data_IF_740653539485
#
_entry.id   IF_740653539485
#
_cell.length_a   1.000
_cell.length_b   1.000
_cell.length_c   1.000
_cell.angle_alpha   90.00
_cell.angle_beta   90.00
_cell.angle_gamma   90.00
#
_symmetry.space_group_name_H-M   'P 1'
#
loop_
_entity.id
_entity.type
_entity.pdbx_description
1 polymer ?
#
# COMPACT_ATOMS: atom_id res chain seq x y z
N UNK A 1 6.80 -15.78 -11.07
CA UNK A 1 6.95 -14.65 -10.63
C UNK A 1 6.03 -14.37 -9.75
N UNK A 2 4.61 -14.94 -10.45
CA UNK A 2 3.94 -14.89 -8.61
C UNK A 2 4.09 -15.74 -7.29
N UNK A 3 4.84 -16.77 -7.70
CA UNK A 3 5.01 -17.41 -6.00
C UNK A 3 5.65 -17.03 -5.48
N UNK A 4 6.25 -15.70 -5.26
CA UNK A 4 6.69 -15.32 -3.75
C UNK A 4 8.21 -14.65 -4.64
N UNK A 5 8.74 -15.08 -5.17
CA UNK A 5 10.39 -14.75 -5.33
C UNK A 5 11.23 -14.17 -6.98
N UNK A 6 9.83 -13.77 -7.40
CA UNK A 6 9.92 -12.98 -8.94
C UNK A 6 10.50 -11.48 -8.87
N UNK A 7 10.92 -11.05 -10.04
CA UNK A 7 11.35 -9.39 -9.85
C UNK A 7 9.92 -8.61 -9.57
N UNK A 8 9.62 -7.63 -9.39
CA UNK A 8 8.15 -6.53 -9.62
C UNK A 8 8.04 -6.88 -11.25
N UNK A 9 7.15 -6.47 -11.70
CA UNK A 9 6.58 -6.75 -13.05
C UNK A 9 5.40 -6.04 -13.29
N UNK A 10 5.07 -5.31 -14.03
CA UNK A 10 4.20 -4.69 -14.70
C UNK A 10 3.27 -5.47 -15.96
N UNK A 11 2.14 -5.83 -15.93
CA UNK A 11 1.42 -6.57 -16.45
C UNK A 11 0.16 -5.94 -17.08
N UNK A 12 0.13 -5.89 -18.63
CA UNK A 12 -0.68 -5.32 -19.12
C UNK A 12 -2.11 -5.48 -18.76
N UNK A 13 -3.43 -4.38 -19.32
CA UNK A 13 -4.89 -4.97 -19.13
C UNK A 13 -5.23 -6.29 -19.84
N UNK A 14 -4.87 -6.79 -20.51
CA UNK A 14 -5.64 -8.13 -20.99
C UNK A 14 -4.33 -9.30 -20.73
N UNK A 15 -3.25 -8.98 -20.07
CA UNK A 15 -1.94 -9.83 -19.12
C UNK A 15 -2.76 -10.49 -17.75
N UNK A 16 -3.31 -8.86 -17.29
CA UNK A 16 -3.78 -8.91 -15.61
C UNK A 16 -5.29 -9.55 -15.90
N UNK A 17 -6.07 -9.40 -17.13
CA UNK A 17 -7.57 -9.76 -17.24
C UNK A 17 -8.62 -9.07 -16.49
N UNK A 18 -8.10 -7.66 -16.29
CA UNK A 18 -8.90 -6.65 -15.68
C UNK A 18 -9.69 -5.89 -16.79
N UNK A 19 -9.77 -6.00 -17.95
CA UNK A 19 -10.48 -5.43 -19.37
C UNK A 19 -11.46 -5.28 -18.56
N UNK A 20 -12.84 -6.04 -17.96
CA UNK A 20 -14.20 -6.09 -17.65
C UNK A 20 -14.49 -5.49 -16.81
N UNK A 21 -13.22 -4.59 -15.92
CA UNK A 21 -13.76 -4.36 -14.72
C UNK A 21 -15.04 -3.14 -14.65
N UNK A 22 -15.92 -2.90 -13.98
CA UNK A 22 -16.74 -2.35 -13.56
C UNK A 22 -16.14 -0.65 -13.46
N UNK A 23 -15.46 -0.78 -12.64
CA UNK A 23 -14.65 0.48 -12.66
C UNK A 23 -14.12 1.52 -13.15
N UNK A 24 -12.81 0.51 -14.02
CA UNK A 24 -12.57 1.40 -15.51
C UNK A 24 -13.97 1.92 -16.44
N UNK A 25 -15.02 1.63 -15.86
CA UNK A 25 -15.83 2.60 -17.25
C UNK A 25 -16.91 3.37 -16.09
N UNK A 26 -17.13 3.05 -14.97
CA UNK A 26 -18.09 3.85 -14.09
C UNK A 26 -17.12 4.58 -13.47
N UNK A 27 -15.55 4.98 -13.09
CA UNK A 27 -15.14 5.36 -12.11
C UNK A 27 -14.05 6.51 -12.77
N UNK A 28 -14.12 6.35 -14.46
CA UNK A 28 -13.64 7.24 -15.04
C UNK A 28 -14.52 8.05 -16.14
N UNK A 29 -13.95 9.25 -16.16
CA UNK A 29 -14.44 9.98 -17.20
C UNK A 29 -14.37 9.05 -19.02
N UNK A 30 -15.23 10.36 -19.62
CA UNK A 30 -14.78 10.44 -21.36
C UNK A 30 -13.30 10.86 -21.83
N UNK A 31 -12.94 11.58 -21.04
CA UNK A 31 -11.15 12.06 -21.14
C UNK A 31 -9.88 11.41 -20.06
N UNK A 32 -10.61 9.94 -19.75
CA UNK A 32 -9.53 9.13 -19.12
C UNK A 32 -9.16 9.72 -17.17
N UNK A 33 -10.16 10.93 -17.32
CA UNK A 33 -9.59 11.52 -15.85
C UNK A 33 -10.65 10.78 -14.83
N UNK A 34 -10.49 10.57 -13.23
CA UNK A 34 -11.11 10.30 -12.37
C UNK A 34 -12.82 11.01 -12.32
N UNK A 35 -13.68 10.12 -12.33
CA UNK A 35 -14.93 10.33 -11.88
C UNK A 35 -15.34 10.99 -10.78
N UNK A 36 -14.80 11.86 -10.23
CA UNK A 36 -14.78 11.85 -8.30
C UNK A 36 -16.78 12.69 -8.56
N UNK A 37 -17.30 13.28 -9.46
CA UNK A 37 -18.49 13.17 -8.97
C UNK A 37 -19.60 12.06 -9.15
N UNK A 38 -19.66 10.84 -10.13
CA UNK A 38 -20.05 9.91 -9.89
C UNK A 38 -20.18 9.25 -8.70
N UNK A 39 -18.50 8.74 -8.27
CA UNK A 39 -18.54 8.17 -7.07
C UNK A 39 -19.03 9.17 -6.02
N UNK A 40 -18.64 10.55 -5.80
CA UNK A 40 -19.40 11.28 -5.21
C UNK A 40 -21.25 10.99 -4.30
N UNK A 41 -21.98 10.76 -6.16
CA UNK A 41 -23.04 10.39 -6.14
C UNK A 41 -23.43 9.27 -5.62
N UNK A 42 -22.93 8.10 -5.62
CA UNK A 42 -23.13 6.89 -4.83
C UNK A 42 -22.46 6.56 -3.64
N UNK A 43 -20.95 7.21 -3.27
CA UNK A 43 -20.59 6.94 -2.12
C UNK A 43 -20.16 7.84 -1.07
N UNK A 44 -21.01 9.06 -0.91
CA UNK A 44 -20.97 10.39 -1.01
C UNK A 44 -20.47 10.40 0.89
N UNK A 45 -21.70 9.60 1.42
CA UNK A 45 -21.36 9.46 2.91
C UNK A 45 -20.04 8.19 3.41
N UNK A 46 -19.42 7.59 2.60
CA UNK A 46 -18.37 6.83 3.15
C UNK A 46 -17.20 7.81 4.01
N UNK A 47 -16.65 7.32 4.76
CA UNK A 47 -15.54 7.86 5.69
C UNK A 47 -14.39 7.15 5.22
N UNK A 48 -13.47 8.13 4.27
CA UNK A 48 -12.45 8.16 3.81
C UNK A 48 -11.13 8.47 4.62
N UNK A 49 -9.90 7.74 4.86
CA UNK A 49 -8.90 8.56 5.69
C UNK A 49 -7.80 8.99 4.20
N UNK A 50 -7.55 10.25 4.32
CA UNK A 50 -7.30 11.25 3.42
C UNK A 50 -5.53 11.90 3.78
N UNK A 51 -4.50 11.57 3.48
CA UNK A 51 -3.22 12.16 3.71
C UNK A 51 -3.11 13.67 2.69
N UNK A 52 -2.53 14.27 4.13
CA UNK A 52 -2.22 15.76 3.44
C UNK A 52 -0.67 15.94 3.16
N UNK A 53 -0.75 16.07 1.23
CA UNK A 53 0.62 16.25 1.22
C UNK A 53 1.18 17.55 0.90
N UNK A 54 1.89 18.14 1.22
CA UNK A 54 2.42 19.52 1.88
C UNK A 54 3.03 20.11 0.27
N UNK A 55 2.43 20.75 -0.59
CA UNK A 55 3.52 21.18 -1.39
C UNK A 55 4.91 22.00 -1.77
N UNK A 56 5.76 21.75 -2.32
CA UNK A 56 7.20 22.16 -1.54
C UNK A 56 6.67 24.31 -2.24
N UNK A 57 7.26 24.64 -1.73
CA UNK A 57 7.38 26.00 -2.19
C UNK A 57 7.95 26.14 -3.25
N UNK A 58 8.07 26.58 -4.31
CA UNK A 58 8.85 26.53 -5.83
C UNK A 58 9.73 27.65 -5.59
N UNK A 59 10.97 28.02 -5.70
CA UNK A 59 11.15 29.45 -5.78
C UNK A 59 11.13 30.00 -7.22
N UNK A 60 11.61 30.89 -7.51
CA UNK A 60 11.90 31.72 -8.89
C UNK A 60 12.53 31.15 -10.07
N UNK A 61 13.49 29.52 -9.60
CA UNK A 61 14.37 29.14 -10.26
C UNK A 61 13.65 27.65 -11.02
N UNK A 62 12.41 27.40 -10.20
CA UNK A 62 11.96 26.13 -10.04
C UNK A 62 12.51 24.95 -9.47
N UNK A 63 13.45 25.33 -8.71
CA UNK A 63 14.17 24.49 -7.33
C UNK A 63 13.18 24.54 -6.35
N UNK A 64 12.93 23.47 -5.72
CA UNK A 64 11.81 23.29 -4.59
C UNK A 64 13.11 24.29 -3.36
N UNK A 65 12.27 24.98 -2.74
CA UNK A 65 13.21 25.39 -1.23
C UNK A 65 12.45 24.84 -0.18
N UNK A 66 12.88 24.24 0.62
CA UNK A 66 12.50 23.75 2.19
C UNK A 66 12.40 22.27 2.18
N UNK A 67 12.83 21.72 3.24
CA UNK A 67 12.88 20.55 4.08
C UNK A 67 11.02 20.19 4.30
N UNK A 68 10.15 19.64 2.76
CA UNK A 68 9.14 19.29 2.71
C UNK A 68 8.86 18.30 3.70
N UNK A 69 8.80 18.58 4.49
CA UNK A 69 8.67 17.58 6.32
C UNK A 69 8.30 16.10 5.75
N UNK A 70 9.69 15.18 5.51
CA UNK A 70 9.11 13.97 4.85
C UNK A 70 9.17 13.21 5.88
N UNK A 71 8.24 13.70 7.07
CA UNK A 71 8.05 12.28 8.45
C UNK A 71 6.45 12.08 8.15
N UNK A 72 5.94 11.70 9.50
CA UNK A 72 4.91 11.07 9.44
C UNK A 72 4.01 12.55 8.74
N UNK A 73 3.19 11.71 8.09
CA UNK A 73 2.12 13.05 7.03
C UNK A 73 0.82 12.88 7.92
N UNK A 74 0.50 14.34 7.93
CA UNK A 74 -0.94 14.58 8.68
C UNK A 74 -2.21 13.77 8.00
N UNK A 75 -3.25 13.08 8.90
CA UNK A 75 -3.85 12.47 8.17
C UNK A 75 -5.12 12.95 8.75
N UNK A 76 -6.19 12.88 8.29
CA UNK A 76 -7.58 13.49 8.10
C UNK A 76 -8.43 12.42 7.63
N UNK A 77 -10.16 12.06 8.44
CA UNK A 77 -10.87 11.32 8.34
C UNK A 77 -12.09 12.52 7.60
N UNK A 78 -12.40 12.30 6.65
CA UNK A 78 -13.41 13.12 6.06
C UNK A 78 -14.33 12.08 5.57
N UNK A 79 -15.49 12.59 4.76
CA UNK A 79 -16.49 12.21 4.01
C UNK A 79 -15.93 12.14 2.37
N UNK A 80 -16.38 10.95 1.70
CA UNK A 80 -16.08 10.96 0.31
C UNK A 80 -16.78 12.41 -0.18
N UNK A 81 -17.92 13.22 -0.09
CA UNK A 81 -18.35 14.63 -0.31
C UNK A 81 -17.50 15.47 0.07
N UNK A 82 -17.31 15.43 0.76
CA UNK A 82 -15.95 16.83 1.61
C UNK A 82 -14.69 16.83 0.75
N UNK A 83 -14.17 15.74 0.39
CA UNK A 83 -13.39 15.24 -0.16
C UNK A 83 -13.15 15.87 -1.34
N UNK A 84 -14.66 15.55 -2.36
CA UNK A 84 -15.22 15.51 -3.53
C UNK A 84 -15.14 17.10 -3.41
N UNK A 85 -15.41 18.02 -2.45
CA UNK A 85 -15.83 19.23 -2.69
C UNK A 85 -14.84 19.74 -2.85
N UNK A 86 -13.08 19.37 -1.85
CA UNK A 86 -11.78 20.30 -1.89
C UNK A 86 -11.31 19.67 -3.57
N UNK A 87 -11.41 18.94 -4.14
CA UNK A 87 -11.11 17.88 -5.65
C UNK A 87 -11.56 19.13 -6.75
N UNK A 88 -12.99 19.35 -6.27
CA UNK A 88 -13.49 19.94 -7.30
C UNK A 88 -12.94 21.81 -7.46
N UNK A 89 -12.60 22.34 -6.09
CA UNK A 89 -11.85 23.54 -6.11
C UNK A 89 -10.55 23.58 -6.15
N UNK A 90 -9.89 22.82 -6.26
CA UNK A 90 -8.58 22.56 -6.68
C UNK A 90 -8.31 23.40 -8.51
N UNK A 91 -9.45 22.50 -8.95
CA UNK A 91 -9.36 22.55 -10.49
C UNK A 91 -9.57 23.95 -11.02
N UNK A 92 -10.69 24.81 -10.19
CA UNK A 92 -10.77 25.80 -10.68
C UNK A 92 -9.95 27.38 -10.33
N UNK A 93 -8.59 26.86 -9.63
CA UNK A 93 -7.64 27.55 -9.23
C UNK A 93 -6.30 27.21 -9.94
N UNK A 94 -6.04 26.52 -10.90
CA UNK A 94 -5.19 26.69 -12.29
C UNK A 94 -3.74 25.69 -12.20
N UNK A 95 -4.14 24.43 -11.73
CA UNK A 95 -2.84 23.58 -11.55
C UNK A 95 -2.63 22.94 -12.62
N UNK A 96 -3.20 23.11 -13.90
CA UNK A 96 -3.05 22.52 -15.03
C UNK A 96 -2.10 23.16 -15.94
N UNK A 97 -1.38 23.23 -15.81
CA UNK A 97 -0.10 23.27 -17.22
C UNK A 97 1.16 22.28 -16.28
N UNK A 98 0.74 21.08 -17.27
CA UNK A 98 1.80 19.96 -17.40
C UNK A 98 3.05 20.53 -18.52
N UNK A 99 4.10 21.18 -18.10
CA UNK A 99 4.72 21.69 -19.27
C UNK A 99 5.05 20.49 -20.35
N UNK A 100 4.79 20.99 -21.55
CA UNK A 100 4.85 20.23 -23.03
C UNK A 100 6.26 21.17 -23.33
N UNK A 101 7.69 20.62 -23.46
CA UNK A 101 8.61 21.06 -23.81
C UNK A 101 8.80 21.59 -24.80
N UNK A 102 8.54 22.99 -24.80
CA UNK A 102 8.92 24.52 -25.90
C UNK A 102 9.82 25.49 -25.67
N UNK A 103 10.90 25.51 -26.27
CA UNK A 103 11.34 26.76 -26.63
C UNK A 103 11.34 27.91 -25.41
N UNK A 104 12.22 28.45 -25.32
CA UNK A 104 13.00 29.60 -24.44
C UNK A 104 12.52 30.61 -25.02
N UNK A 105 11.63 32.08 -24.58
CA UNK A 105 12.28 33.04 -24.43
C UNK A 105 11.52 33.94 -23.59
N UNK A 106 13.04 34.98 -23.22
CA UNK A 106 13.16 35.94 -21.79
C UNK A 106 12.00 37.27 -21.99
N UNK A 107 11.45 37.46 -20.93
CA UNK A 107 10.71 38.45 -20.77
C UNK A 107 11.61 39.65 -20.56
N UNK A 108 11.32 40.96 -21.06
CA UNK A 108 11.45 42.31 -21.14
C UNK A 108 10.89 42.54 -20.23
N UNK A 109 11.66 43.30 -19.51
CA UNK A 109 10.98 44.45 -18.33
C UNK A 109 10.29 46.28 -18.85
N UNK A 110 9.37 46.02 -18.68
CA UNK A 110 8.83 47.39 -18.64
C UNK A 110 7.53 47.93 -17.70
N UNK A 111 7.93 48.50 -16.58
CA UNK A 111 7.61 49.05 -15.66
C UNK A 111 6.25 50.08 -16.12
N UNK A 112 5.46 49.98 -15.29
CA UNK A 112 4.43 50.90 -15.58
C UNK A 112 2.72 50.57 -14.31
N UNK A 113 2.40 51.14 -13.08
CA UNK A 113 1.57 50.71 -12.28
C UNK A 113 0.39 50.61 -12.41
N UNK A 114 -0.23 49.69 -11.32
CA UNK A 114 -1.18 49.46 -11.20
C UNK A 114 -1.65 48.60 -9.80
N UNK A 115 -2.41 49.50 -9.09
CA UNK A 115 -2.72 49.18 -7.47
C UNK A 115 -2.78 47.77 -7.26
N UNK A 116 -1.88 47.32 -6.83
CA UNK A 116 -2.21 45.25 -6.45
C UNK A 116 -3.87 45.17 -6.36
N UNK A 117 -4.14 43.98 -6.62
CA UNK A 117 -5.37 43.18 -6.01
C UNK A 117 -4.81 43.24 -4.68
N UNK A 118 -5.59 42.81 -3.57
CA UNK A 118 -5.68 42.18 -2.37
C UNK A 118 -5.33 40.77 -2.90
N UNK A 119 -4.34 40.01 -1.99
CA UNK A 119 -3.82 38.59 -1.95
C UNK A 119 -4.85 38.22 -1.28
N UNK A 120 -5.74 37.74 -1.84
CA UNK A 120 -6.48 36.38 -1.52
C UNK A 120 -6.17 35.22 -3.00
N UNK A 121 -4.84 34.80 -2.97
CA UNK A 121 -4.55 34.05 -3.70
C UNK A 121 -4.89 32.17 -2.80
N UNK A 122 -6.10 32.19 -3.44
CA UNK A 122 -6.13 30.58 -3.17
C UNK A 122 -5.67 29.50 -3.90
N UNK A 123 -4.04 29.35 -3.53
CA UNK A 123 -3.58 28.14 -3.51
C UNK A 123 -3.82 26.99 -2.72
N UNK A 124 -3.79 25.88 -2.81
CA UNK A 124 -3.95 25.27 -1.58
C UNK A 124 -2.29 24.29 -0.90
N UNK A 125 -1.94 25.01 -0.17
CA UNK A 125 -0.79 24.40 0.47
C UNK A 125 -0.42 23.38 0.63
N UNK A 126 -1.36 22.65 0.22
CA UNK A 126 -1.52 20.77 0.38
C UNK A 126 -2.20 20.33 -0.64
N UNK A 127 -1.78 19.11 -0.93
CA UNK A 127 -2.68 18.37 -1.57
C UNK A 127 -3.54 17.10 -0.92
N UNK A 128 -4.69 16.75 -1.14
CA UNK A 128 -5.48 16.08 -0.05
C UNK A 128 -5.51 14.43 -1.21
N UNK A 129 -4.56 13.31 -0.25
CA UNK A 129 -4.65 12.24 -0.98
C UNK A 129 -5.34 11.03 -0.12
N UNK A 130 -6.25 10.52 -1.49
CA UNK A 130 -7.53 9.78 -0.50
C UNK A 130 -6.62 8.35 -0.35
N UNK A 131 -6.40 7.88 0.86
CA UNK A 131 -5.73 6.39 0.80
C UNK A 131 -6.57 5.86 1.42
N UNK A 132 -6.18 4.26 1.37
CA UNK A 132 -6.68 2.95 2.35
C UNK A 132 -8.33 3.23 2.59
N UNK A 133 -9.07 3.71 1.42
CA UNK A 133 -10.48 3.16 1.36
C UNK A 133 -10.97 1.51 0.91
N UNK A 134 -11.28 1.30 2.21
CA UNK A 134 -12.20 0.13 2.30
C UNK A 134 -13.20 -0.45 1.32
N UNK A 135 -12.93 -0.17 -0.10
CA UNK A 135 -14.35 -0.29 -1.02
C UNK A 135 -14.96 -1.30 -0.69
N UNK A 136 -14.09 -2.28 -1.24
CA UNK A 136 -14.71 -3.55 -0.88
C UNK A 136 -15.20 -4.51 -0.27
N UNK A 137 -15.03 -4.13 1.13
CA UNK A 137 -15.53 -4.50 2.30
C UNK A 137 -16.61 -3.39 2.55
N UNK A 138 -16.82 -2.59 1.98
CA UNK A 138 -17.97 -1.14 2.50
C UNK A 138 -19.16 -1.32 2.04
N UNK A 139 -18.79 -2.04 0.13
CA UNK A 139 -20.01 -1.73 -0.90
C UNK A 139 -19.35 -3.41 -1.44
N UNK A 140 -19.90 -4.42 -0.94
CA UNK A 140 -19.49 -6.05 -1.55
C UNK A 140 -19.94 -5.73 -2.40
N UNK A 141 -21.21 -5.68 -2.94
CA UNK A 141 -22.33 -6.14 -3.66
C UNK A 141 -22.17 -4.83 -5.08
N UNK A 142 -21.58 -4.06 -4.69
CA UNK A 142 -20.90 -3.43 -6.28
C UNK A 142 -20.36 -4.04 -6.76
N UNK A 143 -19.57 -4.78 -6.86
CA UNK A 143 -18.54 -5.92 -7.64
C UNK A 143 -17.59 -4.97 -8.73
N UNK A 144 -16.75 -4.05 -7.52
CA UNK A 144 -15.96 -2.85 -8.84
C UNK A 144 -15.19 -3.30 -9.52
N UNK A 145 -14.69 -4.97 -9.34
CA UNK A 145 -13.97 -5.59 -9.83
C UNK A 145 -13.36 -6.72 -9.33
N UNK A 146 -12.80 -7.81 -10.29
CA UNK A 146 -12.60 -9.49 -9.76
C UNK A 146 -10.60 -9.37 -9.52
N UNK A 147 -10.47 -9.72 -8.72
CA UNK A 147 -8.75 -9.89 -8.13
C UNK A 147 -8.93 -10.66 -9.54
N UNK A 148 -7.69 -10.24 -10.29
CA UNK A 148 -6.52 -10.98 -10.83
C UNK A 148 -6.42 -12.16 -10.72
N UNK A 149 -6.29 -13.20 -11.75
CA UNK A 149 -6.44 -14.66 -11.88
C UNK A 149 -5.08 -14.72 -11.40
N UNK A 150 -3.59 -13.99 -11.86
CA UNK A 150 -2.49 -14.21 -12.22
C UNK A 150 -2.05 -14.20 -10.16
N UNK A 151 -2.96 -13.30 -9.45
CA UNK A 151 -2.42 -13.42 -8.48
C UNK A 151 -4.31 -14.52 -7.29
N UNK A 152 -4.16 -15.32 -7.90
CA UNK A 152 -4.96 -17.00 -7.20
C UNK A 152 -3.93 -17.34 -6.77
N UNK A 153 -3.80 -18.51 -5.45
CA UNK A 153 -4.91 -17.83 -4.41
C UNK A 153 -4.50 -16.49 -3.23
N UNK A 154 -5.51 -16.06 -2.78
CA UNK A 154 -5.30 -14.79 -1.79
C UNK A 154 -5.81 -15.57 -0.16
N UNK A 155 -4.44 -15.89 0.47
CA UNK A 155 -4.95 -16.28 1.61
C UNK A 155 -5.18 -15.12 2.70
N UNK A 156 -4.22 -14.37 2.72
CA UNK A 156 -4.98 -13.08 3.42
C UNK A 156 -6.30 -12.66 3.06
N UNK A 157 -7.04 -12.16 1.77
CA UNK A 157 -8.00 -11.35 2.04
C UNK A 157 -9.52 -13.05 1.63
N UNK A 158 -9.24 -14.08 1.39
CA UNK A 158 -10.22 -15.22 1.89
C UNK A 158 -10.29 -15.22 3.16
N UNK A 159 -9.21 -15.47 4.23
CA UNK A 159 -8.95 -14.95 5.52
C UNK A 159 -10.19 -14.11 6.14
N UNK A 160 -9.99 -12.70 5.95
CA UNK A 160 -10.87 -12.17 6.44
C UNK A 160 -12.68 -11.63 5.67
N UNK A 161 -12.47 -12.49 4.74
CA UNK A 161 -13.98 -12.67 3.69
C UNK A 161 -14.77 -13.55 4.49
N UNK A 162 -14.01 -14.76 5.36
CA UNK A 162 -14.67 -15.38 6.01
C UNK A 162 -15.13 -15.03 8.07
N UNK A 163 -14.53 -14.41 7.81
CA UNK A 163 -14.78 -13.75 9.05
C UNK A 163 -16.00 -12.29 8.99
N UNK A 164 -15.91 -11.84 8.21
CA UNK A 164 -17.34 -11.20 7.11
C UNK A 164 -18.59 -11.87 6.95
N UNK A 165 -18.54 -12.99 6.81
CA UNK A 165 -19.71 -14.03 6.75
C UNK A 165 -19.96 -14.76 7.79
N UNK A 166 -18.90 -15.16 8.87
CA UNK A 166 -18.91 -15.48 9.53
C UNK A 166 -20.03 -14.70 11.39
N UNK A 167 -19.56 -13.16 11.31
CA UNK A 167 -20.52 -12.42 12.05
C UNK A 167 -21.57 -11.75 11.10
N UNK A 168 -21.82 -11.89 9.94
CA UNK A 168 -23.13 -11.65 9.20
C UNK A 168 -24.40 -13.05 9.63
N UNK A 169 -23.78 -14.49 10.00
CA UNK A 169 -24.46 -15.47 10.80
C UNK A 169 -25.08 -15.60 11.78
N UNK A 170 -23.89 -15.08 12.64
CA UNK A 170 -24.46 -15.01 14.23
C UNK A 170 -24.79 -13.94 14.67
N UNK A 171 -25.96 -13.04 13.94
CA UNK A 171 -26.98 -12.51 14.33
C UNK A 171 -26.16 -10.94 15.15
N UNK A 172 -25.46 -11.33 15.76
CA UNK A 172 -24.45 -10.47 16.15
C UNK A 172 -24.34 -8.92 15.50
N UNK A 173 -25.63 -8.51 14.93
CA UNK A 173 -25.20 -7.26 13.99
C UNK A 173 -24.72 -5.90 15.16
N UNK A 174 -23.20 -5.70 15.11
CA UNK A 174 -22.45 -4.74 16.32
C UNK A 174 -21.61 -5.56 17.38
N UNK A 175 -20.33 -5.74 16.59
CA UNK A 175 -19.33 -4.51 17.24
C UNK A 175 -18.57 -4.08 16.03
N UNK A 176 -18.74 -2.52 16.50
CA UNK A 176 -18.61 -1.63 15.44
C UNK A 176 -16.97 -1.49 15.44
N UNK A 177 -16.27 -2.78 15.39
CA UNK A 177 -14.68 -2.28 15.69
C UNK A 177 -14.17 -3.06 14.49
N UNK A 178 -14.85 -4.24 13.75
CA UNK A 178 -14.31 -4.91 12.60
C UNK A 178 -14.75 -4.78 11.02
N UNK A 179 -15.39 -3.80 11.41
CA UNK A 179 -16.08 -3.45 9.58
C UNK A 179 -14.70 -2.56 8.53
N UNK A 180 -13.44 -2.76 9.04
CA UNK A 180 -12.04 -2.26 8.14
C UNK A 180 -10.78 -3.35 8.03
N UNK A 181 -11.38 -4.53 8.07
CA UNK A 181 -10.39 -5.20 8.12
C UNK A 181 -9.88 -6.02 6.85
N UNK A 182 -10.19 -5.72 5.41
CA UNK A 182 -9.65 -6.63 4.56
C UNK A 182 -8.44 -5.37 4.24
N UNK A 183 -7.40 -6.37 3.06
CA UNK A 183 -6.32 -5.68 2.84
C UNK A 183 -6.71 -5.25 1.17
N UNK A 184 -7.56 -4.55 1.00
CA UNK A 184 -8.27 -4.33 -0.55
C UNK A 184 -8.17 -2.73 -0.32
N UNK A 185 -7.47 -1.50 -1.34
CA UNK A 185 -7.74 -0.56 -0.92
C UNK A 185 -8.10 0.09 -2.28
N UNK A 186 -8.72 1.23 -1.89
CA UNK A 186 -9.20 1.94 -3.27
C UNK A 186 -8.34 3.29 -2.89
N UNK A 187 -7.21 3.84 -3.38
CA UNK A 187 -6.23 5.05 -3.67
C UNK A 187 -6.86 6.60 -4.55
N UNK A 188 -7.29 7.40 -4.73
CA UNK A 188 -8.07 8.35 -5.20
C UNK A 188 -6.79 9.86 -5.31
N UNK A 189 -6.21 10.11 -5.83
CA UNK A 189 -5.05 11.02 -5.54
C UNK A 189 -4.71 12.09 -6.73
N UNK A 190 -4.99 13.53 -6.63
CA UNK A 190 -4.71 14.56 -7.69
C UNK A 190 -2.79 13.66 -8.33
N UNK A 191 -2.25 14.57 -9.11
CA UNK A 191 -0.86 14.78 -10.04
C UNK A 191 -0.28 15.02 -8.39
N UNK A 192 1.12 14.92 -8.62
CA UNK A 192 1.92 15.48 -7.58
C UNK A 192 2.03 14.71 -6.03
N UNK A 193 0.18 14.11 -5.88
CA UNK A 193 0.15 13.31 -4.13
C UNK A 193 1.38 12.16 -4.36
N UNK A 194 1.77 11.47 -3.67
CA UNK A 194 2.87 10.47 -3.96
C UNK A 194 2.78 9.75 -2.46
N UNK A 195 3.38 8.02 -2.49
CA UNK A 195 3.50 7.38 -1.17
C UNK A 195 5.03 7.00 -1.11
N UNK A 196 5.33 7.73 0.33
CA UNK A 196 7.11 7.59 0.31
C UNK A 196 7.53 5.75 0.43
N UNK A 197 8.63 5.53 0.29
CA UNK A 197 9.19 4.54 0.27
C UNK A 197 8.62 3.65 1.74
N UNK A 198 8.25 2.64 1.56
CA UNK A 198 7.94 1.50 2.29
C UNK A 198 7.85 0.14 1.53
N UNK A 199 7.76 -0.90 2.26
CA UNK A 199 7.19 -2.55 2.29
C UNK A 199 6.13 -2.89 2.96
N UNK A 200 5.33 -3.25 1.94
CA UNK A 200 4.38 -3.55 2.49
C UNK A 200 4.02 -4.71 3.87
N UNK A 201 2.63 -4.73 4.77
CA UNK A 201 3.21 -4.78 5.99
C UNK A 201 2.88 -6.93 5.91
N UNK A 202 3.07 -7.55 6.63
CA UNK A 202 3.33 -8.62 7.10
C UNK A 202 4.11 -9.26 5.75
N UNK A 203 5.18 -8.86 5.47
CA UNK A 203 5.90 -9.15 4.67
C UNK A 203 5.12 -9.23 3.17
N UNK A 204 4.50 -9.19 3.24
CA UNK A 204 2.97 -9.31 1.85
C UNK A 204 3.48 -9.18 0.62
N UNK A 205 3.18 -9.83 -0.32
CA UNK A 205 3.05 -9.04 -1.88
C UNK A 205 2.22 -8.05 -1.82
N UNK A 206 2.18 -7.21 -2.38
CA UNK A 206 0.76 -6.40 -3.71
C UNK A 206 0.66 -6.94 -5.14
N UNK A 207 -0.19 -5.83 -5.34
CA UNK A 207 -0.62 -5.70 -6.79
C UNK A 207 -1.59 -4.46 -6.67
N UNK A 208 -1.44 -3.78 -7.60
CA UNK A 208 -1.42 -1.98 -8.11
C UNK A 208 -2.34 -2.38 -9.17
N UNK A 209 -3.31 -2.47 -9.26
CA UNK A 209 -4.15 -1.94 -11.00
C UNK A 209 -4.60 -0.17 -10.74
N UNK A 210 -3.80 0.35 -11.75
CA UNK A 210 -4.37 1.21 -12.21
C UNK A 210 -5.84 1.61 -13.01
N UNK A 211 -6.86 2.38 -12.28
CA UNK A 211 -7.84 2.63 -12.66
C UNK A 211 -7.76 3.62 -13.57
N UNK A 212 -6.91 4.82 -14.08
CA UNK A 212 -7.15 5.29 -14.34
C UNK A 212 -5.41 6.67 -14.70
N UNK A 213 -5.09 6.74 -15.07
CA UNK A 213 -4.25 8.31 -14.76
C UNK A 213 -2.55 7.56 -15.06
N UNK A 214 -1.73 8.17 -14.71
CA UNK A 214 -0.73 7.80 -14.64
C UNK A 214 0.31 7.47 -13.67
N UNK A 215 0.97 6.46 -12.96
CA UNK A 215 1.68 6.41 -11.91
C UNK A 215 3.31 6.36 -11.60
N UNK A 216 4.63 6.98 -11.47
CA UNK A 216 5.56 6.69 -11.45
C UNK A 216 6.17 5.66 -9.93
N UNK A 217 6.34 4.48 -10.52
CA UNK A 217 6.77 3.50 -9.17
C UNK A 217 8.46 3.84 -8.95
N UNK A 218 8.88 3.78 -8.17
CA UNK A 218 10.49 3.73 -7.80
C UNK A 218 10.42 2.61 -6.84
N UNK A 219 11.24 1.09 -6.93
CA UNK A 219 11.21 -0.31 -6.41
C UNK A 219 12.86 0.31 -6.06
N UNK A 220 13.30 -0.45 -4.93
CA UNK A 220 14.48 -1.46 -4.11
C UNK A 220 14.47 -2.54 -4.15
N UNK A 221 15.01 -3.33 -4.30
CA UNK A 221 15.24 -4.68 -3.36
C UNK A 221 15.18 -4.98 -2.07
N UNK A 222 15.13 -6.11 -1.57
CA UNK A 222 15.49 -6.69 0.09
C UNK A 222 16.40 -6.05 0.26
N UNK A 223 17.55 -6.61 -0.63
CA UNK A 223 19.00 -6.54 0.01
C UNK A 223 19.60 -4.96 -0.47
N UNK A 224 19.00 -4.21 -0.86
CA UNK A 224 19.38 -2.72 -0.75
C UNK A 224 18.68 -1.55 0.37
N UNK A 225 17.74 -2.31 1.27
CA UNK A 225 16.90 -1.43 2.41
C UNK A 225 18.45 -1.12 3.42
N UNK A 226 19.52 -0.99 3.17
CA UNK A 226 20.58 -0.89 4.12
C UNK A 226 20.65 0.83 3.91
N UNK A 227 20.27 0.74 2.32
CA UNK A 227 20.65 1.90 1.60
C UNK A 227 19.53 3.22 1.83
N UNK A 228 18.63 2.92 1.95
CA UNK A 228 17.61 3.71 2.17
C UNK A 228 17.58 3.93 4.35
N UNK A 229 18.25 3.57 4.72
CA UNK A 229 18.27 3.58 6.26
C UNK A 229 18.86 4.63 6.82
N UNK A 230 18.65 5.35 7.52
CA UNK A 230 19.24 6.79 8.45
C UNK A 230 20.77 6.15 8.90
N UNK A 231 21.39 7.48 9.10
CA UNK A 231 22.78 6.88 9.93
C UNK A 231 22.58 6.11 11.19
N UNK A 232 21.67 6.60 11.90
CA UNK A 232 21.53 5.53 13.27
C UNK A 232 20.56 3.96 12.98
N UNK A 233 20.49 3.52 11.67
CA UNK A 233 19.61 2.32 11.11
C UNK A 233 18.24 2.69 11.59
N UNK A 234 17.72 3.86 12.18
CA UNK A 234 16.14 3.64 13.15
C UNK A 234 15.51 4.27 12.21
N UNK A 235 15.51 4.61 11.20
CA UNK A 235 14.36 5.37 10.11
C UNK A 235 14.88 5.40 8.73
N UNK A 236 13.78 5.06 7.95
CA UNK A 236 14.14 4.91 6.47
C UNK A 236 13.54 6.12 5.70
N UNK A 237 14.67 6.17 4.52
CA UNK A 237 14.26 7.07 3.92
C UNK A 237 12.85 7.44 3.29
N UNK A 238 11.96 8.04 3.32
CA UNK A 238 10.72 8.41 2.71
C UNK A 238 10.66 8.85 1.02
N UNK A 239 12.20 9.21 0.67
CA UNK A 239 12.19 9.47 -0.66
C UNK A 239 13.90 9.21 -1.40
N UNK A 240 14.06 9.17 -2.83
CA UNK A 240 15.38 8.91 -3.11
C UNK A 240 16.24 9.89 -2.68
N UNK A 241 15.27 11.56 -2.81
CA UNK A 241 15.56 13.20 -2.49
C UNK A 241 15.86 13.71 -0.96
N UNK A 242 15.61 12.77 -0.30
CA UNK A 242 16.20 12.90 1.46
C UNK A 242 17.51 13.30 2.02
N UNK A 243 17.47 14.02 2.86
CA UNK A 243 19.18 14.92 3.08
C UNK A 243 19.92 13.91 3.16
N UNK A 244 21.09 14.31 2.43
CA UNK A 244 22.26 13.20 2.32
C UNK A 244 23.04 12.89 3.68
N UNK A 245 22.87 14.08 4.58
CA UNK A 245 23.70 14.03 5.92
C UNK A 245 22.90 13.13 6.90
N UNK A 246 21.46 13.07 6.74
CA UNK A 246 20.47 12.24 7.82
C UNK A 246 20.87 10.46 6.97
N UNK A 247 20.77 10.76 5.75
CA UNK A 247 20.74 9.20 4.50
C UNK A 247 22.12 9.05 4.17
N UNK A 248 23.04 8.45 4.35
CA UNK A 248 24.23 8.60 3.74
C UNK A 248 24.33 8.13 2.44
N UNK A 249 23.72 6.77 2.39
CA UNK A 249 23.97 5.77 1.65
C UNK A 249 22.52 6.01 0.71
N UNK A 250 22.08 6.84 0.20
CA UNK A 250 20.86 7.37 -0.75
C UNK A 250 21.19 7.05 -2.10
N UNK A 251 22.33 7.76 -2.26
CA UNK A 251 23.29 7.79 -3.88
C UNK A 251 23.50 6.35 -4.19
N UNK A 252 23.52 5.41 -3.51
CA UNK A 252 23.40 4.01 -3.73
C UNK A 252 22.75 3.43 -4.22
N UNK A 253 21.16 3.84 -3.14
CA UNK A 253 19.43 3.34 -3.17
C UNK A 253 19.74 4.04 -4.26
N UNK A 254 19.81 5.50 -5.03
CA UNK A 254 19.81 5.92 -6.39
C UNK A 254 20.12 4.96 -7.60
N UNK A 255 20.95 4.50 -7.47
CA UNK A 255 21.97 3.68 -8.45
C UNK A 255 21.32 2.36 -8.33
N UNK A 256 20.51 1.76 -7.35
CA UNK A 256 20.16 0.61 -7.53
C UNK A 256 18.31 0.75 -7.22
N UNK A 257 17.91 1.48 -7.63
CA UNK A 257 16.70 1.79 -7.80
C UNK A 257 15.94 1.46 -9.25
N UNK A 258 14.75 0.38 -9.22
CA UNK A 258 13.76 0.40 -10.54
C UNK A 258 13.08 1.36 -10.10
N UNK A 259 13.40 2.39 -12.08
CA UNK A 259 12.04 3.81 -11.78
C UNK A 259 11.45 2.89 -13.25
N UNK A 260 10.00 3.04 -13.22
CA UNK A 260 8.95 3.13 -14.44
C UNK A 260 7.83 3.82 -14.11
N UNK A 261 6.99 4.19 -15.48
CA UNK A 261 5.54 4.73 -15.48
C UNK A 261 4.80 3.77 -15.44
N UNK A 262 3.54 3.77 -14.68
CA UNK A 262 2.40 2.72 -14.91
C UNK A 262 0.96 3.38 -15.44
N UNK A 263 0.75 2.95 -16.59
CA UNK A 263 -0.41 3.31 -17.65
C UNK A 263 -1.95 3.13 -16.78
N UNK A 264 -3.03 3.66 -17.65
CA UNK A 264 -4.31 3.07 -17.01
C UNK A 264 -4.47 1.55 -17.47
N UNK A 265 -5.02 0.97 -16.92
CA UNK A 265 -5.32 -0.19 -16.87
C UNK A 265 -4.48 -1.45 -16.78
N UNK A 266 -3.01 -1.51 -16.21
CA UNK A 266 -1.94 -1.78 -16.14
C UNK A 266 -1.87 -2.09 -14.51
N UNK A 267 -1.20 -3.22 -14.54
CA UNK A 267 -1.19 -3.95 -13.19
C UNK A 267 0.22 -4.21 -12.48
N UNK A 268 0.66 -3.25 -11.40
CA UNK A 268 2.22 -3.40 -11.57
C UNK A 268 2.03 -4.84 -9.90
N UNK A 269 2.43 -5.99 -10.20
CA UNK A 269 2.80 -6.60 -9.03
C UNK A 269 4.54 -6.34 -8.27
N UNK A 270 4.14 -6.07 -7.18
CA UNK A 270 5.43 -5.90 -6.10
C UNK A 270 5.97 -7.25 -5.50
N UNK A 271 6.57 -7.85 -5.19
CA UNK A 271 7.19 -8.86 -4.24
C UNK A 271 7.54 -8.51 -2.63
N UNK A 272 7.29 -9.66 -2.12
CA UNK A 272 7.37 -9.26 -0.55
C UNK A 272 8.68 -8.62 -0.55
N UNK A 273 9.28 -7.72 0.61
CA UNK A 273 10.08 -7.13 1.33
C UNK A 273 10.34 -6.29 0.49
N UNK A 274 10.18 -5.53 -1.02
CA UNK A 274 10.86 -4.81 -2.15
C UNK A 274 10.05 -3.42 -1.36
N UNK A 275 11.16 -1.93 -1.43
CA UNK A 275 10.90 -1.05 -1.20
C UNK A 275 10.25 -0.36 -2.33
N UNK A 276 9.41 0.47 -2.03
CA UNK A 276 8.67 1.71 -3.14
C UNK A 276 8.27 2.64 -2.56
N UNK A 277 8.24 3.74 -3.38
CA UNK A 277 7.41 4.76 -3.65
C UNK A 277 6.89 5.06 -4.73
N UNK A 278 5.91 5.64 -4.71
CA UNK A 278 5.02 5.82 -6.09
C UNK A 278 4.02 7.55 -6.10
N UNK A 279 4.68 8.27 -7.18
CA UNK A 279 4.28 9.13 -7.14
C UNK A 279 2.43 9.23 -8.43
N UNK A 280 1.34 9.59 -7.98
CA UNK A 280 0.60 10.17 -9.34
C UNK A 280 1.12 11.24 -10.28
N UNK A 281 1.16 10.73 -11.31
CA UNK A 281 2.08 11.91 -12.39
C UNK A 281 0.54 12.67 -12.88
N UNK A 282 -0.33 12.11 -13.00
CA UNK A 282 -1.48 12.64 -13.57
C UNK A 282 -2.84 12.59 -12.11
N UNK A 283 -4.32 13.20 -12.34
CA UNK A 283 -4.91 12.54 -11.38
C UNK A 283 -5.16 11.09 -11.76
N UNK A 284 -5.02 10.29 -10.20
CA UNK A 284 -4.90 8.43 -10.65
C UNK A 284 -6.36 8.11 -9.61
N UNK A 285 -6.63 7.44 -9.62
CA UNK A 285 -7.59 6.25 -9.21
C UNK A 285 -6.81 4.94 -9.21
N UNK A 286 -6.60 3.80 -8.27
CA UNK A 286 -6.21 2.61 -8.27
C UNK A 286 -6.71 1.84 -7.17
N UNK A 287 -6.81 0.40 -7.71
CA UNK A 287 -7.13 -0.54 -6.68
C UNK A 287 -6.29 -1.45 -6.36
N UNK A 288 -5.62 -1.62 -5.25
CA UNK A 288 -4.16 -1.86 -4.60
C UNK A 288 -4.60 -2.79 -3.25
N UNK A 289 -4.40 -4.44 -3.78
CA UNK A 289 -4.16 -5.13 -2.61
C UNK A 289 -2.97 -5.85 -1.85
N UNK A 290 -2.95 -6.09 -0.81
CA UNK A 290 -1.82 -6.92 -0.16
C UNK A 290 -2.27 -8.49 0.11
N UNK A 291 -1.32 -9.10 -0.76
CA UNK A 291 -1.66 -10.63 -1.09
C UNK A 291 -0.78 -11.60 -0.55
N UNK A 292 -1.41 -12.40 0.33
CA UNK A 292 -0.46 -13.67 0.73
C UNK A 292 -0.54 -15.10 -0.28
N UNK A 293 0.39 -15.68 -0.95
CA UNK A 293 0.45 -16.86 -1.67
C UNK A 293 0.52 -18.02 -0.72
N UNK A 294 0.31 -18.84 -0.77
CA UNK A 294 0.51 -20.37 -0.04
C UNK A 294 2.22 -20.20 -0.02
N UNK A 295 2.61 -19.99 -1.29
CA UNK A 295 4.25 -20.38 -1.62
C UNK A 295 5.21 -19.05 -0.46
N UNK A 296 4.73 -17.76 -0.24
CA UNK A 296 5.20 -16.62 0.00
C UNK A 296 4.82 -16.45 1.41
N UNK A 297 4.28 -17.78 1.98
CA UNK A 297 3.74 -17.21 3.30
C UNK A 297 4.49 -17.78 4.78
N UNK A 298 5.73 -18.25 4.19
CA UNK A 298 6.91 -18.56 4.96
C UNK A 298 7.64 -17.05 5.45
N UNK A 299 7.41 -16.27 4.48
CA UNK A 299 7.91 -14.47 4.87
C UNK A 299 7.43 -14.09 5.65
N UNK A 300 6.08 -14.00 5.82
CA UNK A 300 5.40 -13.42 6.91
C UNK A 300 5.61 -14.15 8.13
N UNK A 301 5.95 -15.57 8.30
CA UNK A 301 6.10 -16.53 9.33
C UNK A 301 7.55 -15.93 9.84
N UNK A 302 8.48 -15.66 9.30
CA UNK A 302 10.15 -15.09 9.53
C UNK A 302 9.61 -13.66 10.01
N UNK A 303 8.95 -12.50 9.17
CA UNK A 303 8.69 -11.84 10.33
C UNK A 303 8.11 -11.45 11.48
N UNK A 304 7.07 -12.11 11.68
CA UNK A 304 6.47 -12.15 12.83
C UNK A 304 6.92 -12.96 14.08
N UNK A 305 8.20 -13.94 13.58
CA UNK A 305 8.85 -14.32 14.43
C UNK A 305 9.83 -13.34 15.06
N UNK A 306 10.44 -12.92 14.16
CA UNK A 306 11.96 -11.53 13.97
C UNK A 306 10.72 -10.38 14.78
N UNK A 307 9.55 -9.89 14.60
CA UNK A 307 9.04 -8.68 15.51
C UNK A 307 8.80 -9.03 16.22
N UNK A 308 8.43 -10.23 17.42
CA UNK A 308 8.25 -11.34 18.37
C UNK A 308 9.39 -10.72 19.15
N UNK A 309 10.62 -11.19 18.71
CA UNK A 309 11.63 -11.03 19.19
C UNK A 309 12.31 -9.63 19.75
N UNK A 310 12.17 -9.29 18.49
CA UNK A 310 12.51 -7.15 18.51
C UNK A 310 11.88 -6.82 19.71
N UNK A 311 10.06 -6.95 19.91
CA UNK A 311 9.77 -6.48 20.86
C UNK A 311 9.60 -7.35 22.14
N UNK A 312 10.34 -8.22 22.18
CA UNK A 312 10.73 -8.87 23.61
C UNK A 312 12.39 -8.32 24.09
N UNK A 313 13.30 -7.77 23.22
CA UNK A 313 14.25 -7.17 23.18
C UNK A 313 13.75 -5.40 23.45
N UNK A 314 13.13 -4.97 22.80
CA UNK A 314 12.71 -3.38 23.59
C UNK A 314 12.22 -3.28 24.45
N UNK A 315 11.82 -4.39 25.46
CA UNK A 315 11.28 -3.92 26.33
C UNK A 315 11.85 -4.77 27.50
N UNK A 316 12.94 -5.57 27.40
CA UNK A 316 13.98 -6.53 28.37
C UNK A 316 13.66 -5.80 29.26
N UNK A 317 14.00 -4.46 29.66
CA UNK A 317 14.39 -3.67 30.97
C UNK A 317 12.84 -3.82 31.95
N UNK A 318 11.75 -4.81 31.79
CA UNK A 318 10.53 -4.70 32.57
C UNK A 318 10.66 -6.10 32.98
N UNK A 319 12.00 -6.72 32.72
CA UNK A 319 11.97 -8.31 32.94
C UNK A 319 11.86 -8.39 34.72
N UNK A 320 11.61 -8.72 35.48
CA UNK A 320 11.46 -9.02 36.64
C UNK A 320 10.70 -7.69 37.27
N UNK A 321 10.19 -6.63 36.63
CA UNK A 321 9.67 -5.48 36.95
C UNK A 321 8.15 -5.76 37.32
N UNK A 322 7.25 -6.53 35.86
CA UNK A 322 6.07 -7.08 35.62
C UNK A 322 5.98 -8.84 36.06
N UNK A 323 4.97 -9.29 36.19
CA UNK A 323 4.87 -10.59 36.15
C UNK A 323 5.31 -11.35 34.63
N UNK A 324 5.90 -12.63 34.74
CA UNK A 324 6.26 -12.81 33.56
C UNK A 324 5.04 -13.10 32.02
N UNK A 325 4.27 -13.52 32.96
CA UNK A 325 2.68 -13.22 32.38
C UNK A 325 2.45 -11.65 31.28
N UNK A 326 1.97 -11.10 32.45
CA UNK A 326 2.43 -9.15 31.63
C UNK A 326 3.71 -8.79 30.96
N UNK A 327 4.35 -9.62 30.89
CA UNK A 327 5.88 -9.16 30.40
C UNK A 327 5.92 -10.20 28.60
N UNK A 328 5.28 -10.77 29.03
CA UNK A 328 4.62 -11.89 27.15
C UNK A 328 3.44 -11.43 26.66
N UNK A 329 2.56 -10.65 27.63
CA UNK A 329 1.05 -10.26 27.09
C UNK A 329 1.65 -8.38 26.32
N UNK A 330 2.27 -8.10 26.85
CA UNK A 330 3.18 -6.53 26.45
C UNK A 330 4.29 -7.06 24.89
N UNK A 331 4.85 -7.85 25.26
CA UNK A 331 5.56 -8.71 23.82
C UNK A 331 5.09 -8.62 22.51
N UNK A 332 3.32 -9.61 22.77
CA UNK A 332 2.41 -10.20 21.68
C UNK A 332 1.97 -8.38 21.20
N UNK A 333 1.21 -7.95 22.10
CA UNK A 333 0.94 -6.80 21.68
C UNK A 333 1.55 -5.86 20.82
N UNK A 334 2.96 -5.64 21.02
CA UNK A 334 3.89 -4.66 20.91
C UNK A 334 4.57 -5.47 19.41
N UNK A 335 4.57 -6.62 19.01
CA UNK A 335 4.43 -7.38 18.38
C UNK A 335 3.51 -7.14 17.06
N UNK A 336 2.15 -7.16 17.17
CA UNK A 336 1.33 -7.23 16.57
C UNK A 336 1.21 -5.99 15.56
N UNK A 337 1.42 -5.15 16.72
CA UNK A 337 1.60 -3.70 16.65
C UNK A 337 2.01 -3.24 15.41
N UNK A 338 3.53 -4.04 15.59
CA UNK A 338 4.73 -3.87 14.59
C UNK A 338 4.23 -4.48 13.12
N UNK A 339 3.90 -5.52 13.08
CA UNK A 339 3.29 -6.16 12.03
C UNK A 339 2.05 -6.22 11.64
N UNK A 340 1.34 -5.38 12.26
CA UNK A 340 -0.18 -5.33 11.74
C UNK A 340 -1.27 -6.74 12.01
N UNK A 341 -0.25 -7.34 12.55
CA UNK A 341 -1.52 -8.57 12.77
C UNK A 341 -0.90 -9.28 13.55
N UNK A 342 -1.33 -10.11 14.65
CA UNK A 342 -0.94 -10.82 15.53
C UNK A 342 -0.60 -11.94 15.14
N UNK A 343 0.36 -12.90 16.24
CA UNK A 343 0.63 -14.29 15.49
C UNK A 343 -0.49 -15.31 15.74
N UNK A 344 -1.48 -15.05 16.74
CA UNK A 344 -2.84 -15.79 16.89
C UNK A 344 -3.58 -15.51 15.61
N UNK A 345 -3.73 -14.19 15.04
CA UNK A 345 -4.60 -14.18 13.93
C UNK A 345 -3.19 -14.93 12.63
N UNK A 346 -2.98 -14.87 12.40
CA UNK A 346 -1.79 -15.18 11.55
C UNK A 346 -2.08 -16.77 11.37
N UNK A 347 -1.87 -17.03 12.41
CA UNK A 347 -2.20 -18.52 12.84
C UNK A 347 -3.28 -19.49 12.46
N UNK A 348 -4.20 -18.54 12.99
CA UNK A 348 -5.83 -19.03 11.92
C UNK A 348 -5.95 -18.91 10.88
N UNK A 349 -5.23 -17.90 10.24
CA UNK A 349 -5.23 -17.73 8.45
C UNK A 349 -4.72 -18.67 7.81
N UNK A 350 -3.45 -19.45 8.61
CA UNK A 350 -2.53 -20.49 7.66
C UNK A 350 -3.53 -21.68 8.16
N UNK A 351 -4.40 -21.85 9.25
CA UNK A 351 -5.42 -23.06 9.59
C UNK A 351 -5.92 -23.19 8.08
N UNK A 352 -6.53 -22.17 7.76
CA UNK A 352 -7.46 -21.72 6.93
C UNK A 352 -6.76 -22.17 5.79
N UNK A 353 -5.89 -21.25 5.23
CA UNK A 353 -5.12 -21.67 4.26
C UNK A 353 -4.94 -22.94 3.43
N UNK A 354 -4.61 -23.57 4.71
CA UNK A 354 -4.01 -25.13 4.57
C UNK A 354 -5.31 -25.90 4.21
N UNK A 355 -6.61 -25.80 5.20
CA UNK A 355 -7.50 -26.48 4.66
C UNK A 355 -8.46 -25.78 3.62
N UNK A 356 -8.27 -25.26 2.89
CA UNK A 356 -8.57 -24.66 1.43
C UNK A 356 -7.71 -25.35 0.55
N UNK A 357 -6.19 -25.73 0.86
CA UNK A 357 -4.94 -26.41 -0.28
C UNK A 357 -5.26 -27.46 -0.30
N UNK A 358 -5.37 -28.10 0.95
CA UNK A 358 -5.67 -29.45 0.74
C UNK A 358 -7.01 -30.33 0.24
N UNK A 359 -7.88 -29.49 0.56
CA UNK A 359 -9.36 -29.61 -0.68
C UNK A 359 -9.36 -29.53 -2.10
N UNK A 360 -8.44 -28.55 -2.48
CA UNK A 360 -8.09 -28.22 -3.59
C UNK A 360 -7.35 -29.45 -4.40
N UNK A 361 -5.53 -29.65 -3.72
CA UNK A 361 -5.19 -30.88 -3.85
C UNK A 361 -5.78 -31.99 -4.61
N UNK A 362 -6.72 -32.35 -3.44
CA UNK A 362 -7.53 -33.62 -3.46
C UNK A 362 -8.26 -33.33 -4.55
N UNK A 363 -8.38 -32.36 -5.35
CA UNK A 363 -9.61 -32.36 -6.76
C UNK A 363 -8.75 -32.03 -7.78
N UNK A 364 -7.53 -31.83 -7.84
CA UNK A 364 -6.71 -31.50 -9.30
C UNK A 364 -6.17 -32.76 -9.03
N UNK A 365 -6.46 -32.83 -10.57
CA UNK A 365 -5.58 -34.06 -11.37
C UNK A 365 -4.10 -33.66 -12.23
N UNK A 366 -3.70 -32.29 -11.33
CA UNK A 366 -2.42 -32.16 -11.81
C UNK A 366 -1.30 -31.98 -10.73
N UNK A 367 -0.28 -33.14 -10.60
CA UNK A 367 0.82 -33.35 -9.67
C UNK A 367 1.08 -32.16 -9.01
N UNK A 368 1.99 -31.43 -10.06
CA UNK A 368 2.89 -30.45 -10.30
C UNK A 368 1.64 -29.25 -8.99
N UNK A 369 1.06 -28.57 -9.13
CA UNK A 369 -0.36 -27.73 -8.79
C UNK A 369 -0.45 -28.43 -7.54
N UNK A 370 -0.68 -30.07 -6.99
CA UNK A 370 -0.96 -30.70 -5.66
C UNK A 370 0.19 -30.35 -5.02
N UNK A 371 1.81 -30.38 -5.52
CA UNK A 371 2.84 -30.45 -4.94
C UNK A 371 2.90 -29.25 -4.07
N UNK A 372 2.35 -28.03 -5.06
CA UNK A 372 2.39 -26.51 -4.75
C UNK A 372 1.66 -25.83 -3.23
N UNK A 373 0.57 -26.95 -3.64
CA UNK A 373 -0.78 -26.97 -2.49
C UNK A 373 0.11 -27.32 -1.30
N UNK A 374 0.26 -28.82 -1.40
CA UNK A 374 1.18 -29.01 0.07
C UNK A 374 2.28 -28.49 0.38
N UNK A 375 2.53 -27.73 -0.27
CA UNK A 375 4.25 -26.77 0.40
C UNK A 375 3.54 -25.70 1.33
N UNK A 376 2.14 -25.42 1.47
CA UNK A 376 1.43 -24.66 2.12
C UNK A 376 1.24 -25.44 3.25
N UNK A 377 0.72 -26.48 3.34
CA UNK A 377 0.50 -27.28 4.54
C UNK A 377 2.18 -27.26 5.74
N UNK A 378 3.43 -27.20 5.08
CA UNK A 378 4.22 -27.33 5.67
C UNK A 378 4.90 -25.85 6.13
N UNK A 379 4.27 -24.62 5.36
CA UNK A 379 4.54 -23.57 5.99
C UNK A 379 3.55 -23.33 7.01
N UNK A 380 2.68 -24.05 7.44
CA UNK A 380 1.44 -24.42 8.97
C UNK A 380 2.61 -25.14 9.95
N UNK A 381 2.64 -26.04 9.33
CA UNK A 381 4.07 -27.02 10.50
C UNK A 381 5.28 -26.03 10.92
N UNK A 382 6.19 -25.42 10.11
CA UNK A 382 7.12 -24.97 10.13
C UNK A 382 6.58 -23.52 11.24
N UNK A 383 5.75 -22.91 10.54
CA UNK A 383 5.23 -22.04 11.77
C UNK A 383 4.32 -22.44 13.18
N UNK A 384 3.95 -23.34 13.26
CA UNK A 384 4.24 -24.51 14.45
C UNK A 384 5.17 -25.16 15.22
N UNK A 385 5.96 -25.75 14.50
CA UNK A 385 7.37 -26.14 15.40
C UNK A 385 8.24 -24.66 15.65
N UNK A 386 7.93 -23.63 15.00
CA UNK A 386 8.84 -22.10 15.26
C UNK A 386 7.83 -21.18 16.55
N UNK A 387 6.81 -21.64 16.68
CA UNK A 387 5.67 -20.99 17.79
C UNK A 387 5.84 -22.23 19.35
N UNK A 388 6.22 -22.96 18.62
CA UNK A 388 6.75 -23.94 20.00
C UNK A 388 8.28 -24.10 20.36
N UNK A 389 8.89 -23.11 19.68
CA UNK A 389 10.31 -22.87 20.11
C UNK A 389 11.06 -23.76 19.88
N UNK A 390 10.99 -24.55 18.59
CA UNK A 390 11.71 -25.90 18.00
C UNK A 390 12.28 -25.15 16.80
N UNK A 391 13.83 -25.52 16.82
CA UNK A 391 14.34 -25.13 15.19
C UNK A 391 13.92 -25.28 13.97
N UNK A 392 12.92 -24.94 13.36
CA UNK A 392 12.47 -25.36 11.74
C UNK A 392 13.47 -25.93 11.17
N UNK A 393 13.29 -27.33 11.30
CA UNK A 393 14.36 -28.23 10.29
C UNK A 393 14.31 -27.52 8.66
N UNK A 394 15.60 -26.97 8.25
CA UNK A 394 16.03 -26.38 7.07
C UNK A 394 15.81 -27.47 5.94
N UNK A 395 16.00 -28.91 6.16
CA UNK A 395 16.77 -29.26 5.89
C UNK A 395 15.35 -29.85 4.56
N UNK A 396 15.42 -29.13 3.45
CA UNK A 396 14.67 -29.76 2.25
C UNK A 396 15.74 -30.25 1.02
N UNK A 397 15.52 -31.57 1.13
CA UNK A 397 16.18 -32.64 -0.24
C UNK A 397 14.69 -33.05 -0.41
#
# INVERSE_FOLDING_TARGET
AAAGGGPPAVLSLEAAGVDDWPSLREWVRADGSPDIDALEQRFGDSRVRVEVIPVPARDSRGAGVGDAGYGSRETKHMSLSEFAGWWRGRRTHGHTKVAEHGDVAKPEITCEGRTAPSRSSLHPEYLLYLKDWHFAAEYPEVHAYTPPHAFEPDWLNAFYDSLADADKTDGKGGSGHLVTSDYRFVYVGPAGSWTAFHSDVLRSASWSTNVCGRKRWTLLPPDATPALMSASGTELASTLWDEHMRFPLLKDARRLALTFEQEAGETVFVPPGWHHMVENVTDCISINHNWIHPSGAMDSVRLLHAERAGAAQSIADLRGVVSAQEFEHLVYRNAALNAGMSQDVFKKLLVQGRAVAEREALRSDDEGAALQRLYACWAYEALAALANGEQATTDVD
#
